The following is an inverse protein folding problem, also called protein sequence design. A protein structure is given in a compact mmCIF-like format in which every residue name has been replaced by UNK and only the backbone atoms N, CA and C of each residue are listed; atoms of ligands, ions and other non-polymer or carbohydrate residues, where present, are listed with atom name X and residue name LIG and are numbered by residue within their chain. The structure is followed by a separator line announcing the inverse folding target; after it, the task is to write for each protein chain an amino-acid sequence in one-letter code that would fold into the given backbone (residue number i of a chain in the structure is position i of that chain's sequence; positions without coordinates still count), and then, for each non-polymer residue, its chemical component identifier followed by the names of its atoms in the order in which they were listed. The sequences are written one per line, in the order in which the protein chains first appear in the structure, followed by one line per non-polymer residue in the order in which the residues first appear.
data_IF_586346068990
#
_entry.id   IF_586346068990
#
_cell.length_a   1.000
_cell.length_b   1.000
_cell.length_c   1.000
_cell.angle_alpha   90.00
_cell.angle_beta   90.00
_cell.angle_gamma   90.00
#
_symmetry.space_group_name_H-M   'P 1'
#
loop_
_entity.id
_entity.type
_entity.pdbx_description
1 polymer ?
#
# COMPACT_ATOMS: atom_id res chain seq x y z
N UNK A 1 -11.41 21.31 7.20
CA UNK A 1 -10.56 19.75 7.04
C UNK A 1 -9.84 20.52 5.30
N UNK A 2 -8.78 19.64 5.48
CA UNK A 2 -7.52 20.00 4.68
C UNK A 2 -7.36 18.35 4.07
N UNK A 3 -7.34 18.18 2.50
CA UNK A 3 -7.61 16.95 1.54
C UNK A 3 -6.43 17.13 0.95
N UNK A 4 -5.52 16.24 1.06
CA UNK A 4 -4.11 16.43 -0.45
C UNK A 4 -3.57 15.34 -0.73
N UNK A 5 -3.16 15.14 -2.17
CA UNK A 5 -2.79 14.22 -2.53
C UNK A 5 -1.18 13.78 -2.21
N UNK A 6 -1.26 12.86 -1.22
CA UNK A 6 -0.02 12.48 -1.11
C UNK A 6 1.05 11.67 -1.87
N UNK A 7 -0.11 10.66 -2.99
CA UNK A 7 0.65 9.60 -3.57
C UNK A 7 0.00 10.03 -4.85
N UNK A 8 0.49 10.04 -6.14
CA UNK A 8 -0.47 10.26 -7.57
C UNK A 8 0.19 9.01 -8.20
N UNK A 9 -0.04 7.66 -8.14
CA UNK A 9 0.39 6.12 -8.88
C UNK A 9 -0.47 6.06 -9.90
N UNK A 10 -1.82 6.76 -9.42
CA UNK A 10 -3.19 6.20 -10.48
C UNK A 10 -3.03 5.22 -10.72
N UNK A 11 -3.40 4.19 -9.78
CA UNK A 11 -3.73 2.15 -9.24
C UNK A 11 -4.92 2.07 -10.21
N UNK A 12 -5.14 1.40 -11.15
CA UNK A 12 -6.29 0.81 -11.85
C UNK A 12 -7.46 0.41 -10.83
N UNK A 13 -7.41 -0.35 -9.35
CA UNK A 13 -7.84 -0.05 -8.37
C UNK A 13 -7.79 -0.21 -6.81
N UNK A 14 -7.61 1.23 -6.43
CA UNK A 14 -6.76 1.64 -5.35
C UNK A 14 -7.63 1.17 -4.32
N UNK A 15 -6.93 0.24 -3.09
CA UNK A 15 -7.66 -0.34 -2.16
C UNK A 15 -6.74 -0.80 -0.82
N UNK A 16 -7.80 -1.18 0.20
CA UNK A 16 -7.32 -2.11 1.65
C UNK A 16 -5.98 -1.13 1.76
N UNK A 17 -5.78 0.11 2.32
CA UNK A 17 -5.59 0.81 3.11
C UNK A 17 -4.67 0.61 4.50
N UNK A 18 -3.89 0.42 4.84
CA UNK A 18 -3.41 -0.30 5.95
C UNK A 18 -2.51 0.89 6.61
N UNK A 19 -2.41 1.61 7.78
CA UNK A 19 -0.99 2.18 8.54
C UNK A 19 -0.62 1.20 9.36
N UNK A 20 1.19 1.04 9.33
CA UNK A 20 1.86 0.38 10.39
C UNK A 20 2.53 1.08 10.75
N UNK A 21 1.78 1.16 12.32
CA UNK A 21 2.12 2.51 13.23
C UNK A 21 3.65 2.09 13.44
N UNK A 22 4.46 0.87 13.67
CA UNK A 22 5.79 0.88 13.94
C UNK A 22 6.65 1.15 13.05
N UNK A 23 6.66 1.30 11.78
CA UNK A 23 7.48 1.38 10.86
C UNK A 23 6.84 2.84 9.67
N UNK A 24 6.16 3.12 10.41
CA UNK A 24 5.23 4.59 10.17
C UNK A 24 4.87 4.57 8.60
N UNK A 25 4.36 3.66 7.96
CA UNK A 25 4.17 3.08 6.41
C UNK A 25 2.63 2.79 6.06
N UNK A 26 2.18 3.96 5.15
CA UNK A 26 0.90 3.21 4.59
C UNK A 26 0.78 2.50 3.83
N UNK A 27 0.34 1.28 3.91
CA UNK A 27 0.03 0.04 2.45
C UNK A 27 -1.00 0.16 2.11
N UNK A 28 -1.19 -0.22 0.71
CA UNK A 28 -2.48 -0.27 0.10
C UNK A 28 -2.10 -1.24 -1.46
N UNK A 29 -2.86 -2.18 -2.09
CA UNK A 29 -3.10 -2.62 -3.02
C UNK A 29 -3.57 -2.35 -4.46
N UNK A 30 -3.11 -2.29 -5.40
CA UNK A 30 -3.83 -2.01 -6.69
C UNK A 30 -4.44 -3.55 -7.10
N UNK A 31 -5.63 -3.98 -6.49
CA UNK A 31 -6.30 -5.04 -6.80
C UNK A 31 -6.58 -5.36 -8.59
N UNK A 32 -6.44 -4.55 -9.35
CA UNK A 32 -6.04 -5.45 -10.67
C UNK A 32 -5.20 -5.53 -11.67
N UNK A 33 -4.46 -4.96 -11.23
CA UNK A 33 -3.09 -4.97 -11.35
C UNK A 33 -1.88 -6.05 -11.14
N UNK A 34 -2.35 -6.52 -9.35
CA UNK A 34 -1.58 -7.07 -8.64
C UNK A 34 -0.31 -6.19 -8.29
N UNK A 35 -0.50 -4.82 -7.69
CA UNK A 35 0.71 -4.56 -7.05
C UNK A 35 0.23 -4.02 -5.58
N UNK A 36 1.45 -4.36 -4.59
CA UNK A 36 1.17 -3.64 -3.41
C UNK A 36 2.29 -2.44 -3.14
N UNK A 37 1.71 -1.53 -2.71
CA UNK A 37 2.32 0.05 -2.75
C UNK A 37 2.83 -0.24 -1.09
N UNK A 38 3.53 0.96 -0.58
CA UNK A 38 4.56 1.75 0.24
C UNK A 38 5.03 2.79 0.29
N UNK A 39 3.91 3.59 1.32
CA UNK A 39 4.94 5.24 1.44
C UNK A 39 4.88 5.45 2.78
N UNK A 40 5.49 6.58 2.92
CA UNK A 40 5.68 7.51 3.97
C UNK A 40 3.97 8.04 4.01
N UNK A 41 3.47 8.84 5.03
CA UNK A 41 2.37 9.79 5.73
C UNK A 41 2.15 10.66 4.47
N UNK A 42 3.24 10.82 4.06
CA UNK A 42 3.36 12.62 3.37
C UNK A 42 4.27 11.46 1.75
N UNK A 43 3.74 10.74 1.59
CA UNK A 43 4.21 10.22 0.33
C UNK A 43 5.40 9.99 -0.38
N UNK A 44 6.03 10.07 0.73
CA UNK A 44 7.59 9.73 0.36
C UNK A 44 8.14 8.12 0.55
N UNK A 45 9.28 8.24 -0.45
CA UNK A 45 9.41 6.47 -0.27
C UNK A 45 8.66 5.57 -0.73
N UNK A 46 8.68 5.83 -1.66
CA UNK A 46 7.05 5.09 -2.69
C UNK A 46 8.01 3.86 -3.22
N UNK A 47 7.20 2.51 -2.46
CA UNK A 47 7.79 1.17 -3.00
C UNK A 47 6.42 0.33 -3.63
N UNK A 48 7.04 -0.54 -4.31
CA UNK A 48 6.17 -1.07 -5.30
C UNK A 48 6.24 -2.71 -5.50
N UNK A 49 5.61 -3.89 -5.00
CA UNK A 49 6.14 -5.16 -4.93
C UNK A 49 5.00 -5.70 -6.39
N UNK A 50 5.35 -5.82 -7.36
CA UNK A 50 3.92 -6.73 -8.13
C UNK A 50 3.89 -8.34 -7.67
N UNK A 51 2.79 -9.02 -7.46
CA UNK A 51 2.66 -9.94 -7.10
C UNK A 51 1.53 -10.62 -8.54
N UNK A 52 1.93 -12.04 -9.17
CA UNK A 52 1.74 -13.05 -10.20
C UNK A 52 -0.10 -12.76 -10.35
N UNK A 53 -0.88 -12.43 -9.06
CA UNK A 53 -2.58 -12.34 -9.61
C UNK A 53 -2.98 -10.95 -9.03
N UNK A 54 -4.08 -10.96 -9.25
CA UNK A 54 -5.22 -10.34 -8.61
C UNK A 54 -5.18 -9.90 -7.41
N UNK A 55 -5.10 -9.24 -6.40
CA UNK A 55 -5.43 -8.96 -4.84
C UNK A 55 -6.54 -8.60 -3.98
N UNK A 56 -7.67 -9.53 -3.62
CA UNK A 56 -8.75 -9.54 -3.53
C UNK A 56 -8.67 -8.45 -1.90
N UNK A 57 -7.26 -9.16 -0.39
CA UNK A 57 -7.10 -8.44 0.55
C UNK A 57 -5.93 -8.78 1.06
N UNK A 58 -4.91 -8.15 1.87
CA UNK A 58 -3.90 -7.81 2.31
C UNK A 58 -4.29 -7.80 3.87
N UNK A 59 -2.77 -8.62 4.85
CA UNK A 59 -2.29 -7.94 5.97
C UNK A 59 -1.10 -8.14 6.11
N UNK A 60 -0.35 -7.11 7.12
CA UNK A 60 0.82 -7.40 7.61
C UNK A 60 1.11 -8.27 8.62
N UNK A 61 2.30 -9.15 8.30
CA UNK A 61 2.78 -9.89 9.39
C UNK A 61 3.22 -9.24 10.35
N UNK A 62 3.05 -9.55 11.71
CA UNK A 62 3.01 -9.99 13.17
C UNK A 62 4.70 -9.34 13.35
N UNK A 63 5.54 -10.03 12.43
CA UNK A 63 6.79 -10.10 12.21
C UNK A 63 7.51 -8.91 11.34
N UNK A 64 6.63 -8.25 10.56
CA UNK A 64 7.07 -7.30 9.57
C UNK A 64 7.87 -7.86 8.48
N UNK A 65 8.18 -9.67 8.54
CA UNK A 65 8.95 -9.79 7.66
C UNK A 65 8.15 -10.40 6.05
N UNK A 66 6.74 -9.94 5.90
CA UNK A 66 6.11 -9.54 4.66
C UNK A 66 4.58 -9.33 5.00
N UNK A 67 3.37 -9.66 3.94
CA UNK A 67 2.40 -9.60 3.76
C UNK A 67 1.55 -10.99 3.24
N UNK A 68 0.41 -11.12 3.86
CA UNK A 68 -0.49 -12.22 3.53
C UNK A 68 -1.49 -11.70 2.42
#
# INVERSE_FOLDING_TARGET
MKIEVVVDVKTTLGEGPLWDVEQERLYWIDSFDGRVFRATADGREIRCWDVPMKIGSMALRKDGGGAV
#
